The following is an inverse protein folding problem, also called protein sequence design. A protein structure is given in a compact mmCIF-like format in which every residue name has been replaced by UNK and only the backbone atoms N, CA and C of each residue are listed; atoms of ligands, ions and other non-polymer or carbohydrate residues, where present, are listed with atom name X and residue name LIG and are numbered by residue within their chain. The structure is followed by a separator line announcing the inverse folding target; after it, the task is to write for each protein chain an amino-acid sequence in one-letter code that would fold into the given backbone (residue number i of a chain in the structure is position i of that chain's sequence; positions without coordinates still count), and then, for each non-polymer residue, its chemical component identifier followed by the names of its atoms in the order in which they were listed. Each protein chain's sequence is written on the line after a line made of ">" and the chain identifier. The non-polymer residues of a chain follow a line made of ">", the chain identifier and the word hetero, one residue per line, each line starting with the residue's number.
data_IF_398147925601
#
_entry.id   IF_398147925601
#
_cell.length_a   1.000
_cell.length_b   1.000
_cell.length_c   1.000
_cell.angle_alpha   90.00
_cell.angle_beta   90.00
_cell.angle_gamma   90.00
#
_symmetry.space_group_name_H-M   'P 1'
#
loop_
_entity.id
_entity.type
_entity.pdbx_description
1 polymer ?
#
# COMPACT_ATOMS: atom_id res chain seq x y z
N UNK A 1 -10.25 27.71 28.64
CA UNK A 1 -10.42 27.50 27.33
C UNK A 1 -9.79 25.89 26.91
N UNK A 2 -10.72 24.94 26.63
CA UNK A 2 -10.86 23.64 26.90
C UNK A 2 -10.24 23.59 25.53
N UNK A 3 -9.43 22.90 25.14
CA UNK A 3 -9.18 22.80 23.52
C UNK A 3 -9.17 20.99 23.79
N UNK A 4 -10.52 20.78 23.03
CA UNK A 4 -10.81 19.13 22.75
C UNK A 4 -10.46 18.83 21.18
N UNK A 5 -8.72 18.69 21.70
CA UNK A 5 -8.52 17.47 20.44
C UNK A 5 -9.43 16.77 19.75
N UNK A 6 -9.77 16.87 18.79
CA UNK A 6 -11.06 15.91 17.84
C UNK A 6 -9.98 14.98 17.50
N UNK A 7 -10.13 13.53 18.54
CA UNK A 7 -9.71 12.61 17.79
C UNK A 7 -9.94 12.09 16.76
N UNK A 8 -9.05 12.20 15.42
CA UNK A 8 -9.62 11.49 14.18
C UNK A 8 -9.59 10.10 14.67
N UNK A 9 -10.46 9.63 14.05
CA UNK A 9 -10.71 8.15 14.17
C UNK A 9 -9.91 7.42 13.12
N UNK A 10 -9.61 6.05 13.17
CA UNK A 10 -8.62 5.35 12.20
C UNK A 10 -8.86 5.46 11.32
N UNK A 11 -7.77 5.60 10.38
CA UNK A 11 -7.63 6.10 8.86
C UNK A 11 -8.08 4.54 8.35
N UNK A 12 -9.25 5.01 8.07
CA UNK A 12 -10.23 3.40 6.83
C UNK A 12 -9.10 3.31 5.58
N UNK A 13 -9.17 4.02 4.96
CA UNK A 13 -8.13 4.12 3.59
C UNK A 13 -6.75 4.77 3.45
N UNK A 14 -5.80 3.39 2.91
CA UNK A 14 -4.64 4.36 2.67
C UNK A 14 -4.63 5.86 1.98
N UNK A 15 -3.68 6.55 2.29
CA UNK A 15 -3.76 8.45 1.23
C UNK A 15 -3.16 7.84 -0.20
N UNK A 16 -3.19 8.92 -0.99
CA UNK A 16 -2.57 9.13 -2.15
C UNK A 16 -0.83 9.13 -1.88
N UNK A 17 -0.93 9.52 -0.64
CA UNK A 17 0.75 9.83 -0.60
C UNK A 17 1.44 8.40 0.08
N UNK A 18 0.63 7.61 0.84
CA UNK A 18 1.12 6.29 0.95
C UNK A 18 1.01 5.42 0.02
N UNK A 19 0.18 5.26 -0.83
CA UNK A 19 -0.12 4.61 -1.93
C UNK A 19 1.33 5.10 -2.61
N UNK A 20 1.85 5.98 -2.81
CA UNK A 20 2.42 6.32 -3.36
C UNK A 20 4.07 5.76 -3.46
N UNK A 21 4.17 5.95 -1.62
CA UNK A 21 5.05 5.73 -1.02
C UNK A 21 5.12 4.10 -1.27
N UNK A 22 4.03 3.43 -1.00
CA UNK A 22 4.53 1.68 -1.34
C UNK A 22 4.90 1.09 -2.52
N UNK A 23 4.28 2.36 -3.56
CA UNK A 23 4.97 1.95 -4.90
C UNK A 23 6.55 1.78 -5.24
N UNK A 24 7.03 3.07 -4.81
CA UNK A 24 7.96 3.30 -4.74
C UNK A 24 9.11 2.08 -3.82
N UNK A 25 8.73 1.94 -2.90
CA UNK A 25 9.29 0.58 -2.46
C UNK A 25 9.19 -0.33 -2.64
N UNK A 26 7.97 -1.00 -3.85
CA UNK A 26 8.23 -2.49 -4.15
C UNK A 26 8.85 -2.35 -5.29
N UNK A 27 8.92 -1.21 -5.73
CA UNK A 27 10.00 -0.80 -7.19
C UNK A 27 11.46 -0.54 -6.59
N UNK A 28 12.09 -0.12 -5.59
CA UNK A 28 13.80 -0.31 -5.63
C UNK A 28 13.56 -1.68 -4.88
N UNK A 29 12.52 -2.14 -4.20
CA UNK A 29 12.94 -3.68 -3.80
C UNK A 29 12.75 -4.79 -4.85
N UNK A 30 12.27 -4.58 -6.10
CA UNK A 30 12.77 -5.17 -7.40
C UNK A 30 13.82 -5.43 -7.93
N UNK A 31 13.95 -3.67 -8.24
CA UNK A 31 15.43 -3.59 -8.99
C UNK A 31 16.38 -3.86 -8.12
N UNK A 32 16.54 -4.00 -6.98
CA UNK A 32 17.39 -4.54 -6.03
C UNK A 32 17.19 -6.41 -6.03
N UNK A 33 16.64 -6.90 -7.08
CA UNK A 33 16.16 -8.60 -7.36
C UNK A 33 15.45 -9.08 -6.49
N UNK A 34 14.80 -8.24 -6.07
CA UNK A 34 13.37 -9.01 -5.01
C UNK A 34 12.65 -9.53 -6.28
N UNK A 35 12.51 -11.00 -6.07
CA UNK A 35 11.64 -11.88 -7.26
C UNK A 35 10.35 -11.26 -6.53
N UNK A 36 10.06 -10.90 -5.30
CA UNK A 36 8.08 -11.23 -4.70
C UNK A 36 8.01 -9.51 -5.24
N UNK A 37 8.66 -8.41 -4.80
CA UNK A 37 8.26 -7.62 -5.46
C UNK A 37 7.97 -7.66 -6.67
N UNK A 38 8.57 -7.87 -7.63
CA UNK A 38 8.20 -7.97 -9.07
C UNK A 38 6.90 -8.77 -9.24
N UNK A 39 6.79 -9.69 -8.57
CA UNK A 39 5.72 -10.68 -8.96
C UNK A 39 4.20 -10.35 -8.99
N UNK A 40 4.25 -9.35 -7.06
CA UNK A 40 3.63 -8.11 -6.70
C UNK A 40 3.08 -7.33 -7.80
N UNK A 41 4.13 -6.57 -8.46
CA UNK A 41 4.16 -5.47 -9.15
C UNK A 41 3.55 -6.03 -10.60
N UNK A 42 3.37 -6.86 -10.77
CA UNK A 42 2.84 -8.26 -12.03
C UNK A 42 1.25 -8.26 -11.56
N UNK A 43 1.08 -8.22 -11.18
CA UNK A 43 -0.49 -9.13 -10.09
C UNK A 43 -0.74 -7.90 -10.38
N UNK A 44 -0.84 -6.92 -9.46
CA UNK A 44 -1.38 -5.54 -9.29
C UNK A 44 -1.39 -5.14 -10.60
N UNK A 45 -0.77 -4.79 -11.69
CA UNK A 45 -0.88 -4.03 -12.94
C UNK A 45 -1.93 -4.84 -13.96
N UNK A 46 -1.69 -6.21 -13.75
CA UNK A 46 -2.88 -7.45 -14.10
C UNK A 46 -4.64 -7.10 -13.83
N UNK A 47 -4.70 -6.47 -12.29
CA UNK A 47 -5.08 -6.25 -11.77
C UNK A 47 -6.01 -8.04 -11.35
N UNK A 48 -5.30 -8.69 -10.97
CA UNK A 48 -5.16 -10.24 -10.16
C UNK A 48 -5.59 -9.70 -8.89
N UNK A 49 -6.69 -10.44 -8.12
CA UNK A 49 -6.03 -10.63 -7.02
C UNK A 49 -5.00 -11.27 -6.31
N UNK A 50 -4.25 -10.69 -6.00
CA UNK A 50 -2.70 -10.61 -5.27
C UNK A 50 -3.20 -11.76 -4.22
N UNK A 51 -3.96 -11.54 -3.26
CA UNK A 51 -4.70 -12.46 -2.37
C UNK A 51 -5.98 -12.55 -2.94
N UNK A 52 -5.85 -13.88 -3.02
CA UNK A 52 -7.70 -14.20 -2.32
C UNK A 52 -8.30 -13.80 -1.30
N UNK A 53 -8.95 -13.03 -1.15
CA UNK A 53 -9.67 -12.43 0.26
C UNK A 53 -11.11 -13.32 0.70
N UNK A 54 -10.66 -14.48 0.80
CA UNK A 54 -11.65 -15.06 1.44
C UNK A 54 -12.17 -14.06 2.56
N UNK A 55 -13.16 -13.94 2.11
CA UNK A 55 -13.87 -13.15 2.87
C UNK A 55 -15.02 -14.40 4.00
#
# INVERSE_FOLDING_TARGET
>A
MSTTSKQRGQQAKPTRAEVKAAWSRLRSAADQGNVQASALLIALTENKPVLGVHA
#
